data_IF_928409618553
#
_entry.id   IF_928409618553
#
_cell.length_a   1.000
_cell.length_b   1.000
_cell.length_c   1.000
_cell.angle_alpha   90.00
_cell.angle_beta   90.00
_cell.angle_gamma   90.00
#
_symmetry.space_group_name_H-M   'P 1'
#
loop_
_entity.id
_entity.type
_entity.pdbx_description
1 polymer ?
#
# COMPACT_ATOMS: atom_id res chain seq x y z
N UNK A 1 0.99 16.16 -0.52
CA UNK A 1 0.31 14.96 -0.46
C UNK A 1 -1.08 14.83 -1.15
N UNK A 2 -2.07 15.58 -1.11
CA UNK A 2 -3.27 16.02 -0.93
C UNK A 2 -3.44 15.63 -3.16
N UNK A 3 -2.55 16.62 -3.82
CA UNK A 3 -2.75 16.80 -5.07
C UNK A 3 -2.14 15.64 -5.97
N UNK A 4 -1.47 14.61 -5.14
CA UNK A 4 -1.58 13.40 -6.01
C UNK A 4 -2.07 12.34 -5.59
N UNK A 5 -3.09 12.10 -4.66
CA UNK A 5 -3.61 11.11 -4.05
C UNK A 5 -5.34 11.73 -5.61
N UNK A 6 -5.48 12.96 -5.41
CA UNK A 6 -6.41 13.25 -6.65
C UNK A 6 -6.12 12.94 -8.27
N UNK A 7 -4.71 13.23 -8.35
CA UNK A 7 -4.30 13.05 -10.28
C UNK A 7 -4.77 11.06 -9.79
N UNK A 8 -4.46 10.21 -9.28
CA UNK A 8 -4.24 8.67 -9.11
C UNK A 8 -5.97 8.08 -9.66
N UNK A 9 -6.75 9.21 -8.92
CA UNK A 9 -8.13 8.82 -8.98
C UNK A 9 -9.04 9.34 -10.38
N UNK A 10 -8.33 10.21 -11.06
CA UNK A 10 -8.48 10.96 -11.98
C UNK A 10 -8.09 9.94 -13.39
N UNK A 11 -6.73 9.10 -13.48
CA UNK A 11 -5.97 8.13 -14.48
C UNK A 11 -6.01 7.36 -14.53
N UNK A 12 -6.69 5.99 -13.54
CA UNK A 12 -6.81 4.77 -13.00
C UNK A 12 -4.79 4.53 -13.30
N UNK A 13 -4.35 5.28 -12.46
CA UNK A 13 -2.76 4.85 -12.16
C UNK A 13 -2.86 4.22 -11.07
N UNK A 14 -1.62 3.10 -11.50
CA UNK A 14 -1.09 2.42 -10.32
C UNK A 14 0.10 2.69 -9.84
N UNK A 15 0.63 3.00 -8.36
CA UNK A 15 1.55 3.63 -7.97
C UNK A 15 2.19 2.63 -7.29
N UNK A 16 3.28 2.22 -7.19
CA UNK A 16 4.52 1.41 -6.90
C UNK A 16 5.69 2.34 -6.39
N UNK A 17 5.43 2.14 -4.68
CA UNK A 17 7.06 3.28 -4.36
C UNK A 17 7.82 2.25 -3.68
N UNK A 18 9.15 2.61 -3.47
CA UNK A 18 10.06 1.82 -2.64
C UNK A 18 11.28 3.07 -1.55
N UNK A 19 10.62 2.66 -0.29
CA UNK A 19 11.47 3.87 0.79
C UNK A 19 12.46 2.68 1.46
N UNK A 20 13.93 3.47 1.84
CA UNK A 20 14.87 2.96 2.21
C UNK A 20 14.32 2.95 3.69
N UNK A 21 14.57 2.08 4.63
CA UNK A 21 14.04 2.30 6.00
C UNK A 21 15.41 2.09 6.71
N UNK A 22 15.98 3.45 6.73
CA UNK A 22 17.25 3.69 7.61
C UNK A 22 17.14 3.33 8.74
N UNK A 23 17.81 2.93 9.82
CA UNK A 23 18.09 2.67 11.22
C UNK A 23 17.72 3.84 11.86
N UNK A 24 16.33 3.81 12.67
CA UNK A 24 16.07 4.45 13.79
C UNK A 24 14.45 5.37 13.42
N UNK A 25 14.13 4.78 12.04
CA UNK A 25 12.58 4.66 11.09
C UNK A 25 11.59 4.66 12.11
N UNK A 26 10.98 5.15 12.46
CA UNK A 26 8.95 5.01 12.91
C UNK A 26 8.43 5.48 12.29
N UNK A 27 7.72 4.56 11.56
CA UNK A 27 6.88 4.62 10.67
C UNK A 27 5.05 4.49 11.21
N UNK A 28 4.39 5.22 11.65
CA UNK A 28 3.10 4.99 12.25
C UNK A 28 1.88 5.20 10.57
N UNK A 29 0.92 4.54 10.56
CA UNK A 29 0.36 4.63 9.51
C UNK A 29 -1.06 5.63 9.90
N UNK A 30 -2.05 6.69 9.76
CA UNK A 30 -3.38 6.74 10.29
C UNK A 30 -3.76 6.94 8.90
N UNK A 31 -5.52 6.50 9.19
CA UNK A 31 -6.44 6.06 8.34
C UNK A 31 -7.77 6.66 8.85
N UNK A 32 -8.51 6.54 8.35
CA UNK A 32 -9.72 6.74 8.77
C UNK A 32 -11.01 5.78 8.58
N UNK A 33 -11.22 5.43 10.39
CA UNK A 33 -12.22 4.04 10.19
C UNK A 33 -13.21 4.12 9.72
N UNK A 34 -14.05 5.13 9.07
CA UNK A 34 -14.96 5.00 8.86
C UNK A 34 -14.86 4.60 7.47
N UNK A 35 -14.15 4.81 6.58
CA UNK A 35 -13.89 4.75 5.17
C UNK A 35 -12.77 4.02 4.72
N UNK A 36 -12.27 3.12 5.77
CA UNK A 36 -11.17 2.42 5.47
C UNK A 36 -11.49 0.90 6.41
N UNK A 37 -11.34 -0.44 5.74
CA UNK A 37 -11.11 -1.43 6.31
C UNK A 37 -9.02 -1.78 6.27
N UNK A 38 -9.39 -2.05 7.33
CA UNK A 38 -7.56 -2.70 7.43
C UNK A 38 -7.53 -3.96 7.34
N UNK A 39 -6.22 -4.86 6.68
CA UNK A 39 -6.48 -6.28 7.00
C UNK A 39 -4.70 -6.64 7.02
N UNK A 40 -4.47 -7.37 7.99
CA UNK A 40 -3.09 -7.74 8.21
C UNK A 40 -2.82 -9.08 6.89
N UNK A 41 -1.91 -9.54 6.17
CA UNK A 41 -1.69 -10.10 5.27
C UNK A 41 0.29 -10.47 5.01
N UNK A 42 0.27 -11.40 3.77
CA UNK A 42 1.43 -12.02 4.11
C UNK A 42 1.80 -11.60 2.95
N UNK A 43 3.43 -10.79 2.27
CA UNK A 43 3.65 -10.91 1.02
C UNK A 43 4.78 -11.62 0.73
N UNK A 44 4.90 -12.16 -0.20
CA UNK A 44 6.30 -13.31 -0.24
C UNK A 44 7.03 -13.82 1.13
N UNK A 45 6.36 -14.37 2.24
CA UNK A 45 6.64 -14.53 3.60
C UNK A 45 6.66 -13.05 4.72
N UNK A 46 6.71 -11.83 3.71
CA UNK A 46 6.98 -11.11 4.60
C UNK A 46 5.36 -10.30 5.25
N UNK A 47 5.24 -9.70 6.69
CA UNK A 47 4.18 -8.86 7.34
C UNK A 47 3.95 -7.85 5.99
N UNK A 48 2.32 -7.57 6.08
CA UNK A 48 1.84 -6.70 5.73
C UNK A 48 0.71 -6.19 5.81
N UNK A 49 0.44 -4.97 5.52
CA UNK A 49 -0.79 -4.25 5.66
C UNK A 49 -1.65 -4.04 4.52
N UNK A 50 -2.56 -4.67 4.03
CA UNK A 50 -3.87 -3.31 3.29
C UNK A 50 -4.73 -2.38 3.95
N UNK A 51 -5.15 -1.62 3.41
CA UNK A 51 -5.68 -0.45 3.31
C UNK A 51 -7.00 -0.75 2.25
N UNK A 52 -7.85 -0.75 2.54
CA UNK A 52 -9.24 -0.80 1.68
C UNK A 52 -10.29 0.29 1.85
N UNK A 53 -9.86 1.11 0.78
CA UNK A 53 -10.92 2.56 0.84
C UNK A 53 -12.47 2.05 0.71
N UNK A 54 -13.09 2.68 0.85
CA UNK A 54 -14.74 2.63 0.07
C UNK A 54 -14.57 3.37 -0.90
N UNK A 55 -13.60 4.66 -1.56
CA UNK A 55 -13.13 4.81 -3.16
C UNK A 55 -12.68 3.44 -3.96
N UNK A 56 -12.27 2.72 -2.71
CA UNK A 56 -11.45 2.06 -4.17
C UNK A 56 -9.59 2.15 -4.25
N UNK A 57 -9.54 3.22 -3.73
CA UNK A 57 -7.87 3.36 -3.98
C UNK A 57 -7.26 2.81 -3.13
N UNK A 58 -7.24 1.59 -3.18
CA UNK A 58 -6.30 0.64 -2.02
C UNK A 58 -5.07 0.76 -1.59
N UNK A 59 -4.52 0.43 -0.82
CA UNK A 59 -3.03 0.96 -0.61
C UNK A 59 -2.24 -0.49 0.30
N UNK A 60 -1.30 -1.00 -0.32
CA UNK A 60 -1.02 -2.15 0.29
C UNK A 60 0.55 -1.93 0.80
N UNK A 61 1.41 -2.04 2.07
CA UNK A 61 2.57 -1.69 2.54
C UNK A 61 3.12 -2.76 3.04
N UNK A 62 4.30 -3.22 2.77
CA UNK A 62 5.16 -4.23 3.36
C UNK A 62 6.60 -4.00 3.70
N UNK A 63 6.81 -4.75 4.15
CA UNK A 63 8.76 -4.64 4.55
C UNK A 63 9.45 -5.63 3.61
N UNK A 64 10.58 -5.38 3.01
CA UNK A 64 11.34 -6.04 2.52
C UNK A 64 12.78 -6.12 2.98
N UNK A 65 13.53 -6.91 3.76
CA UNK A 65 14.92 -6.40 4.19
C UNK A 65 14.52 -4.45 4.78
N UNK A 66 15.72 -3.67 4.19
CA UNK A 66 15.80 -2.40 4.58
C UNK A 66 14.72 -1.27 3.82
N UNK A 67 13.94 -2.22 3.06
CA UNK A 67 12.82 -1.45 2.04
C UNK A 67 11.63 -1.36 2.62
N UNK A 68 10.90 -0.28 2.96
CA UNK A 68 9.20 -0.58 2.62
C UNK A 68 8.71 -0.10 1.59
N UNK A 69 8.08 -0.89 1.22
CA UNK A 69 6.85 -1.06 -0.16
C UNK A 69 5.59 -0.54 -0.27
N UNK A 70 5.58 -0.11 -0.97
CA UNK A 70 3.71 0.45 -1.18
C UNK A 70 3.30 0.48 -2.75
N UNK A 71 2.16 -0.23 -3.08
CA UNK A 71 1.15 -0.21 -3.97
C UNK A 71 0.14 0.30 -3.08
N UNK A 72 -0.44 1.50 -4.46
CA UNK A 72 -1.55 1.90 -4.43
C UNK A 72 -2.25 2.30 -5.70
N UNK A 73 -3.84 1.60 -5.73
CA UNK A 73 -4.70 2.04 -7.03
C UNK A 73 -5.44 1.48 -6.96
N UNK A 74 -6.57 1.39 -7.73
CA UNK A 74 -7.68 1.12 -8.04
C UNK A 74 -7.82 -0.32 -8.41
N UNK A 75 -7.38 -1.53 -7.96
CA UNK A 75 -6.98 -2.48 -7.39
C UNK A 75 -8.02 -3.12 -6.23
N UNK A 76 -8.32 -4.67 -6.82
CA UNK A 76 -9.19 -5.57 -5.81
C UNK A 76 -8.01 -6.26 -4.93
N UNK A 77 -8.20 -6.16 -4.07
CA UNK A 77 -7.05 -7.24 -2.59
C UNK A 77 -6.57 -8.31 -3.28
N UNK A 78 -7.24 -9.27 -4.70
CA UNK A 78 -6.31 -10.24 -5.06
C UNK A 78 -5.49 -9.63 -6.11
N UNK A 79 -5.70 -8.35 -7.02
CA UNK A 79 -4.84 -7.74 -7.65
C UNK A 79 -3.63 -7.38 -7.02
N UNK A 80 -3.81 -6.32 -6.25
CA UNK A 80 -2.49 -5.69 -5.70
C UNK A 80 -1.73 -6.67 -4.62
N UNK A 81 -2.41 -8.00 -4.27
CA UNK A 81 -2.09 -8.86 -3.73
C UNK A 81 -0.80 -9.49 -4.26
N UNK A 82 -1.47 -10.25 -5.79
CA UNK A 82 -0.99 -10.43 -6.83
C UNK A 82 0.12 -9.95 -7.62
N UNK A 83 0.08 -8.70 -7.44
CA UNK A 83 1.51 -7.66 -7.78
C UNK A 83 2.27 -7.71 -6.88
N UNK A 84 2.38 -7.55 -5.78
CA UNK A 84 3.38 -7.71 -4.76
C UNK A 84 3.95 -8.84 -4.21
N UNK A 85 3.44 -9.78 -4.55
CA UNK A 85 4.15 -11.19 -4.54
C UNK A 85 4.97 -11.64 -5.91
N UNK A 86 4.76 -11.08 -6.85
CA UNK A 86 5.67 -10.98 -8.14
C UNK A 86 7.18 -10.03 -7.98
N UNK A 87 6.68 -9.30 -6.33
CA UNK A 87 7.99 -8.34 -6.44
C UNK A 87 8.47 -9.64 -5.43
N UNK A 88 10.10 -9.33 -6.21
CA UNK A 88 11.37 -10.23 -5.04
C UNK A 88 12.28 -9.38 -4.85
#
# INVERSE_FOLDING_TARGET
MLLFRKELNRLNVIRFTQQNNASGTSRGTIYDTEDTVVKDLIVNGNPAMIFLHKNGLDTLTWKLRDLILEITGKLTEEEITKMANSIN
#
